data_IF_348709306377
#
_entry.id   IF_348709306377
#
_cell.length_a   1.000
_cell.length_b   1.000
_cell.length_c   1.000
_cell.angle_alpha   90.00
_cell.angle_beta   90.00
_cell.angle_gamma   90.00
#
_symmetry.space_group_name_H-M   'P 1'
#
loop_
_entity.id
_entity.type
_entity.pdbx_description
1 polymer ?
#
# COMPACT_ATOMS: atom_id res chain seq x y z
N UNK A 1 11.74 5.66 16.23
CA UNK A 1 12.05 3.80 16.37
C UNK A 1 10.99 3.55 15.94
N UNK A 2 12.26 2.53 14.91
CA UNK A 2 11.64 1.89 13.36
C UNK A 2 10.50 0.79 13.70
N UNK A 3 9.60 0.38 13.70
CA UNK A 3 8.65 -0.74 13.82
C UNK A 3 9.06 -1.75 13.10
N UNK A 4 9.57 -2.85 13.59
CA UNK A 4 9.68 -4.04 13.55
C UNK A 4 8.02 -5.14 13.01
N UNK A 5 8.23 -4.74 11.43
CA UNK A 5 6.97 -5.64 10.88
C UNK A 5 7.35 -6.98 10.20
N UNK A 6 6.10 -7.92 11.17
CA UNK A 6 6.55 -9.38 11.25
C UNK A 6 5.12 -9.49 10.91
N UNK A 7 4.80 -10.95 10.21
CA UNK A 7 3.63 -11.91 9.75
C UNK A 7 2.78 -11.44 11.26
N UNK A 8 3.21 -12.11 12.39
CA UNK A 8 2.31 -11.82 13.84
C UNK A 8 1.71 -10.47 13.98
N UNK A 9 2.49 -9.76 14.13
CA UNK A 9 2.42 -8.43 14.27
C UNK A 9 1.01 -7.70 13.38
N UNK A 10 1.25 -7.64 12.18
CA UNK A 10 0.54 -7.35 11.16
C UNK A 10 -1.05 -8.56 11.18
N UNK A 11 -0.86 -9.55 11.63
CA UNK A 11 -2.26 -10.26 12.53
C UNK A 11 -2.73 -9.81 13.11
N UNK A 12 -1.81 -9.28 14.66
CA UNK A 12 -2.73 -8.97 15.71
C UNK A 12 -3.27 -7.73 15.47
N UNK A 13 -3.02 -6.59 14.27
CA UNK A 13 -3.24 -5.69 14.11
C UNK A 13 -4.81 -5.85 13.61
N UNK A 14 -4.20 -6.08 12.35
CA UNK A 14 -5.74 -6.56 11.66
C UNK A 14 -7.00 -7.20 12.53
N UNK A 15 -6.69 -8.33 13.28
CA UNK A 15 -7.96 -8.62 14.56
C UNK A 15 -7.95 -7.61 14.89
N UNK A 16 -7.50 -6.75 16.11
CA UNK A 16 -8.34 -5.73 16.76
C UNK A 16 -8.75 -4.51 15.55
N UNK A 17 -8.23 -4.12 14.51
CA UNK A 17 -8.48 -3.67 13.56
C UNK A 17 -10.05 -3.73 12.90
N UNK A 18 -10.44 -4.99 12.75
CA UNK A 18 -11.39 -6.02 12.42
C UNK A 18 -12.45 -5.67 13.80
N UNK A 19 -12.34 -6.26 14.59
CA UNK A 19 -13.30 -5.88 15.51
C UNK A 19 -13.98 -4.17 15.49
N UNK A 20 -12.73 -3.27 15.46
CA UNK A 20 -13.49 -1.84 15.68
C UNK A 20 -14.04 -1.49 15.04
N UNK A 21 -13.81 -1.68 13.22
CA UNK A 21 -14.27 -0.97 12.27
C UNK A 21 -15.09 -2.06 11.76
N UNK A 22 -14.95 -3.19 10.94
CA UNK A 22 -15.78 -4.53 10.37
C UNK A 22 -16.38 -5.09 11.32
N UNK A 23 -16.77 -5.09 12.56
CA UNK A 23 -17.63 -6.00 13.57
C UNK A 23 -17.16 -7.34 13.04
N UNK A 24 -16.02 -8.06 13.14
CA UNK A 24 -15.21 -8.75 13.25
C UNK A 24 -16.35 -9.46 11.64
N UNK A 25 -16.39 -9.22 11.29
CA UNK A 25 -17.13 -9.72 9.78
C UNK A 25 -16.20 -10.16 8.24
N UNK A 26 -14.58 -9.54 8.53
CA UNK A 26 -13.69 -10.07 7.63
C UNK A 26 -13.15 -11.28 8.26
N UNK A 27 -12.74 -12.09 6.84
CA UNK A 27 -12.17 -13.48 7.22
C UNK A 27 -10.77 -13.37 7.53
N UNK A 28 -10.02 -13.62 8.10
CA UNK A 28 -8.50 -13.39 7.99
C UNK A 28 -7.88 -14.06 7.23
N UNK A 29 -7.81 -13.32 6.12
CA UNK A 29 -6.61 -13.11 5.43
C UNK A 29 -5.36 -13.86 5.15
N UNK A 30 -4.66 -14.74 4.54
CA UNK A 30 -2.66 -15.14 4.74
C UNK A 30 -1.88 -13.65 4.88
N UNK A 31 -1.29 -13.88 5.43
CA UNK A 31 -0.32 -12.56 5.92
C UNK A 31 0.63 -13.03 5.15
N UNK A 32 1.40 -12.05 4.81
CA UNK A 32 2.78 -12.15 4.46
C UNK A 32 3.98 -10.81 4.42
N UNK A 33 5.14 -10.84 4.58
CA UNK A 33 5.81 -9.61 4.84
C UNK A 33 6.78 -9.39 3.56
N UNK A 34 6.63 -8.66 2.65
CA UNK A 34 6.81 -8.41 1.13
C UNK A 34 8.29 -7.44 1.36
N UNK A 35 8.94 -7.40 0.24
CA UNK A 35 10.04 -6.60 -0.29
C UNK A 35 10.09 -5.80 -1.16
N UNK A 36 8.47 -4.55 -1.07
CA UNK A 36 7.94 -4.05 -2.60
C UNK A 36 8.70 -2.12 -2.12
N UNK A 37 8.99 -1.78 -3.08
CA UNK A 37 9.34 -0.16 -2.65
C UNK A 37 8.73 0.93 -3.20
N UNK A 38 7.51 0.03 -4.31
CA UNK A 38 6.35 0.80 -4.66
C UNK A 38 5.30 1.33 -4.15
N UNK A 39 4.98 0.24 -3.14
CA UNK A 39 3.88 -0.01 -2.24
C UNK A 39 4.12 -0.81 -1.16
N UNK A 40 3.14 0.05 -0.07
CA UNK A 40 2.91 -0.36 1.42
C UNK A 40 2.12 -1.55 2.12
N UNK A 41 1.09 -1.13 1.39
CA UNK A 41 0.22 -2.67 1.21
C UNK A 41 -0.20 -3.21 -0.51
N UNK A 42 -0.41 -4.13 0.08
CA UNK A 42 -1.14 -5.19 -1.24
C UNK A 42 -2.18 -5.96 -1.05
N UNK A 43 -3.66 -5.86 -1.37
CA UNK A 43 -4.62 -7.00 -0.96
C UNK A 43 -4.87 -7.73 -2.44
N UNK A 44 -4.61 -9.27 -2.13
CA UNK A 44 -5.06 -9.88 -3.85
C UNK A 44 -5.93 -11.48 -3.18
N UNK A 45 -7.30 -10.53 -3.83
CA UNK A 45 -8.50 -11.55 -3.28
C UNK A 45 -8.01 -13.13 -4.13
N UNK A 46 -8.70 -13.79 -3.42
CA UNK A 46 -8.30 -15.42 -3.68
C UNK A 46 -9.57 -16.30 -3.12
N UNK A 47 -10.27 -17.06 -3.55
CA UNK A 47 -11.70 -17.54 -2.98
C UNK A 47 -12.10 -16.57 -2.24
N UNK A 48 -12.62 -17.61 -1.05
CA UNK A 48 -13.29 -17.03 0.11
C UNK A 48 -12.45 -15.86 0.78
N UNK A 49 -10.82 -15.63 1.17
CA UNK A 49 -10.37 -14.86 1.95
C UNK A 49 -9.29 -14.15 0.98
N UNK A 50 -8.24 -14.38 0.68
CA UNK A 50 -6.93 -13.38 -0.11
C UNK A 50 -6.02 -13.99 0.62
N UNK A 51 -4.89 -12.50 -0.03
CA UNK A 51 -3.55 -12.53 0.79
C UNK A 51 -3.80 -10.85 1.75
N UNK A 52 -3.15 -10.57 2.24
CA UNK A 52 -2.84 -9.16 2.30
C UNK A 52 -0.88 -9.20 2.22
N UNK A 53 -0.23 -8.20 1.70
CA UNK A 53 0.94 -8.51 2.16
C UNK A 53 1.29 -7.05 2.74
N UNK A 54 2.08 -6.46 3.16
CA UNK A 54 2.79 -5.67 4.09
C UNK A 54 4.06 -5.18 3.88
N UNK A 55 5.02 -4.43 2.61
CA UNK A 55 6.24 -3.99 2.62
C UNK A 55 6.84 -3.48 3.89
N UNK A 56 7.95 -4.83 4.26
CA UNK A 56 9.17 -3.81 5.12
C UNK A 56 9.96 -3.14 4.71
N UNK A 57 9.97 -2.47 3.25
CA UNK A 57 10.62 -1.41 2.85
C UNK A 57 10.59 0.00 3.28
N UNK A 58 9.17 0.25 3.94
CA UNK A 58 9.02 1.88 4.25
C UNK A 58 9.27 1.98 5.91
N UNK A 59 9.78 3.06 6.24
CA UNK A 59 9.27 3.05 8.14
C UNK A 59 8.20 3.22 8.17
N UNK A 60 7.66 2.77 9.20
CA UNK A 60 6.41 2.80 9.51
C UNK A 60 6.24 3.14 11.28
N UNK A 61 5.63 4.20 11.59
CA UNK A 61 4.96 4.54 12.85
C UNK A 61 3.54 4.04 13.15
N UNK A 62 2.90 3.42 14.34
CA UNK A 62 1.91 2.82 14.09
C UNK A 62 0.65 3.35 13.95
N UNK A 63 0.54 4.77 13.91
CA UNK A 63 -0.60 4.73 13.17
C UNK A 63 -0.63 4.79 11.35
N UNK A 64 0.49 4.90 10.70
CA UNK A 64 0.84 4.88 9.56
C UNK A 64 0.56 3.44 9.19
N UNK A 65 1.13 2.47 9.76
CA UNK A 65 0.85 0.78 9.79
C UNK A 65 -0.61 0.46 9.51
N UNK A 66 -1.52 1.52 10.57
CA UNK A 66 -2.69 0.93 10.46
C UNK A 66 -3.20 1.65 9.39
N UNK A 67 -2.91 2.31 8.87
CA UNK A 67 -3.80 3.42 7.92
C UNK A 67 -3.36 2.01 6.58
N UNK A 68 -2.37 1.80 6.71
CA UNK A 68 -2.05 0.40 5.53
C UNK A 68 -2.68 -0.73 5.61
N UNK A 69 -2.93 -1.02 6.68
CA UNK A 69 -3.76 -2.82 7.03
C UNK A 69 -5.30 -2.16 6.85
N UNK A 70 -5.58 -0.79 7.14
CA UNK A 70 -7.17 -0.78 6.78
C UNK A 70 -7.70 -0.47 5.58
N UNK A 71 -6.40 -0.08 4.32
CA UNK A 71 -6.46 0.30 3.32
C UNK A 71 -7.14 -0.86 2.49
N UNK A 72 -5.74 -1.96 2.77
CA UNK A 72 -5.90 -3.26 2.23
C UNK A 72 -7.41 -4.15 2.91
N UNK A 73 -7.66 -3.42 4.03
CA UNK A 73 -8.85 -4.50 4.74
C UNK A 73 -10.08 -3.97 4.05
N UNK A 74 -10.22 -2.30 3.22
CA UNK A 74 -11.55 -2.34 2.79
C UNK A 74 -11.20 -3.09 1.48
N UNK A 75 -10.40 -3.21 0.66
CA UNK A 75 -10.06 -4.01 -0.54
C UNK A 75 -10.46 -5.77 -0.36
N UNK A 76 -10.36 -5.80 1.14
CA UNK A 76 -10.66 -7.50 1.51
C UNK A 76 -12.51 -7.34 1.95
N UNK A 77 -12.52 -6.21 2.26
CA UNK A 77 -14.36 -5.91 2.47
C UNK A 77 -15.04 -5.79 1.03
N UNK A 78 -14.80 -5.35 0.37
CA UNK A 78 -15.50 -5.30 -1.04
C UNK A 78 -15.06 -6.55 -1.99
N UNK A 79 -13.98 -7.21 -1.62
CA UNK A 79 -13.75 -8.31 -2.43
C UNK A 79 -15.07 -9.64 -2.03
N UNK A 80 -15.17 -9.72 -0.27
CA UNK A 80 -16.12 -10.05 0.60
C UNK A 80 -17.53 -10.06 -0.40
N UNK A 81 -17.93 -8.57 -0.21
CA UNK A 81 -19.48 -8.14 -0.80
C UNK A 81 -19.35 -8.61 -2.23
N UNK A 82 -18.15 -8.92 -3.23
CA UNK A 82 -18.27 -9.25 -4.46
C UNK A 82 -18.47 -8.39 -5.30
N UNK A 83 -17.75 -7.15 -5.26
CA UNK A 83 -17.59 -5.95 -5.90
C UNK A 83 -16.84 -6.24 -7.05
N UNK A 84 -16.98 -6.58 -8.43
CA UNK A 84 -16.13 -6.12 -9.10
C UNK A 84 -15.03 -5.00 -9.32
N UNK A 85 -15.12 -4.10 -8.75
CA UNK A 85 -14.02 -3.05 -8.30
C UNK A 85 -13.60 -2.90 -7.14
N UNK A 86 -13.35 -4.09 -6.45
CA UNK A 86 -12.63 -4.77 -4.55
C UNK A 86 -11.49 -4.10 -4.68
N UNK A 87 -10.43 -4.19 -5.81
CA UNK A 87 -8.92 -4.13 -5.86
C UNK A 87 -8.87 -2.97 -6.64
N UNK A 88 -9.89 -1.69 -7.09
CA UNK A 88 -9.64 -0.41 -7.73
C UNK A 88 -10.65 0.54 -6.43
N UNK A 89 -9.67 1.89 -6.57
CA UNK A 89 -9.91 2.63 -5.70
C UNK A 89 -10.96 3.63 -6.34
N UNK A 90 -12.22 2.73 -6.52
CA UNK A 90 -13.03 3.07 -7.43
C UNK A 90 -14.41 4.19 -6.17
N UNK A 91 -15.60 4.21 -6.41
CA UNK A 91 -17.05 4.76 -5.78
C UNK A 91 -17.21 3.76 -4.45
N UNK A 92 -17.19 2.56 -4.52
CA UNK A 92 -17.39 2.01 -3.64
C UNK A 92 -16.06 1.85 -2.51
N UNK A 93 -14.62 1.61 -2.77
CA UNK A 93 -13.61 2.25 -1.84
C UNK A 93 -14.12 3.77 -1.79
N UNK A 94 -14.09 4.87 -1.55
CA UNK A 94 -14.13 6.13 -1.22
C UNK A 94 -15.20 5.96 -0.17
N UNK A 95 -16.53 5.25 -0.59
CA UNK A 95 -17.49 5.24 0.19
C UNK A 95 -16.62 4.80 1.73
N UNK A 96 -16.52 3.39 1.62
CA UNK A 96 -15.46 2.60 3.23
C UNK A 96 -14.87 3.54 3.30
N UNK A 97 -13.75 4.75 2.94
CA UNK A 97 -12.85 5.42 3.57
C UNK A 97 -13.55 6.61 4.43
N UNK A 98 -14.51 7.14 3.35
CA UNK A 98 -15.54 8.21 4.15
C UNK A 98 -16.22 7.95 5.70
N UNK A 99 -17.05 6.61 5.64
CA UNK A 99 -17.47 5.95 5.94
C UNK A 99 -16.25 5.28 7.85
N UNK A 100 -15.31 5.01 7.09
CA UNK A 100 -14.34 4.73 8.80
C UNK A 100 -13.91 6.63 9.03
N UNK A 101 -13.63 7.67 8.55
CA UNK A 101 -13.47 8.59 8.34
C UNK A 101 -14.31 9.03 9.46
N UNK A 102 -15.72 8.86 9.25
CA UNK A 102 -16.75 9.79 9.77
C UNK A 102 -16.92 9.16 11.31
N UNK A 103 -16.72 7.91 11.35
CA UNK A 103 -17.26 7.07 12.66
C UNK A 103 -16.10 7.06 13.11
N UNK A 104 -14.65 6.83 12.74
CA UNK A 104 -13.41 6.64 13.35
C UNK A 104 -12.69 7.87 13.27
N UNK A 105 -12.60 9.17 12.67
CA UNK A 105 -11.73 10.25 12.32
C UNK A 105 -10.54 10.09 11.43
N UNK A 106 -10.61 8.50 11.01
CA UNK A 106 -9.17 8.51 10.62
C UNK A 106 -9.21 8.67 8.70
N UNK A 107 -8.25 9.27 8.39
CA UNK A 107 -8.06 9.65 6.68
C UNK A 107 -7.47 8.33 6.15
N UNK A 108 -8.24 7.38 5.28
CA UNK A 108 -7.50 6.87 4.95
C UNK A 108 -7.41 7.17 3.28
N UNK A 109 -5.82 7.15 2.85
CA UNK A 109 -5.47 7.49 1.00
C UNK A 109 -5.63 6.22 0.25
N UNK A 110 -6.25 6.85 -0.67
CA UNK A 110 -5.93 5.72 -1.93
C UNK A 110 -4.87 5.78 -2.87
N UNK A 111 -3.90 6.45 -2.55
CA UNK A 111 -2.45 6.46 -2.61
C UNK A 111 -2.06 5.68 -1.37
N UNK A 112 -0.68 5.28 -1.51
CA UNK A 112 -0.19 4.75 -0.30
C UNK A 112 0.85 6.30 0.44
N UNK A 113 0.29 6.21 1.74
CA UNK A 113 1.10 7.95 2.15
C UNK A 113 2.82 7.88 1.50
N UNK A 114 2.95 9.26 1.52
CA UNK A 114 3.98 9.72 1.14
C UNK A 114 5.32 9.04 2.26
N UNK A 115 5.45 7.68 2.44
CA UNK A 115 6.34 7.36 3.25
C UNK A 115 7.59 7.30 3.00
N UNK A 116 8.48 6.76 3.98
CA UNK A 116 10.30 7.56 3.57
C UNK A 116 10.11 6.15 3.50
N UNK A 117 11.13 5.24 2.23
CA UNK A 117 11.69 4.29 2.14
C UNK A 117 12.87 4.34 3.37
N UNK A 118 13.06 2.88 4.32
CA UNK A 118 14.22 2.49 4.95
C UNK A 118 15.56 2.86 4.22
N UNK A 119 16.43 3.61 4.83
CA UNK A 119 17.92 3.84 3.33
C UNK A 119 18.49 2.55 3.19
N UNK A 120 17.83 1.13 3.47
CA UNK A 120 18.64 -0.36 3.14
C UNK A 120 17.94 -0.87 1.94
N UNK A 121 16.88 0.10 1.67
CA UNK A 121 16.21 0.46 0.98
C UNK A 121 16.13 1.14 -0.38
N UNK A 122 16.45 2.02 -0.31
CA UNK A 122 16.87 3.32 -0.68
C UNK A 122 17.58 3.11 -2.15
N UNK A 123 17.55 2.80 -3.45
CA UNK A 123 18.20 2.80 -4.48
C UNK A 123 19.24 4.10 -4.45
N UNK A 124 21.10 4.01 -4.02
CA UNK A 124 21.25 4.50 -4.38
C UNK A 124 21.85 4.64 -5.85
N UNK A 125 21.00 5.78 -5.83
CA UNK A 125 21.57 6.36 -7.48
C UNK A 125 23.10 6.97 -7.76
N UNK A 126 23.97 5.88 -8.60
CA UNK A 126 25.13 5.96 -9.08
C UNK A 126 25.56 7.65 -9.46
N UNK A 127 26.58 8.68 -9.46
CA UNK A 127 26.74 9.55 -9.46
C UNK A 127 26.14 10.30 -11.02
N UNK A 128 26.73 8.96 -11.43
CA UNK A 128 27.03 9.37 -13.34
C UNK A 128 25.53 9.18 -13.77
N UNK A 129 24.42 8.29 -13.34
CA UNK A 129 23.02 8.65 -13.39
C UNK A 129 22.11 9.70 -13.12
N UNK A 130 22.93 10.64 -11.74
CA UNK A 130 22.52 11.73 -11.80
C UNK A 130 22.90 12.91 -12.78
N UNK A 131 23.79 12.52 -12.56
CA UNK A 131 24.79 13.77 -14.18
C UNK A 131 23.78 13.68 -15.29
N UNK A 132 23.49 12.13 -15.62
CA UNK A 132 22.89 11.75 -16.82
C UNK A 132 21.60 12.24 -17.31
N UNK A 133 20.98 12.54 -16.01
CA UNK A 133 19.65 13.12 -15.54
C UNK A 133 19.53 14.65 -15.90
N UNK A 134 20.83 15.02 -14.94
CA UNK A 134 20.30 16.91 -15.21
C UNK A 134 21.02 17.43 -16.42
N UNK A 135 22.07 16.43 -17.05
CA UNK A 135 22.36 16.89 -18.95
C UNK A 135 21.46 16.52 -19.63
N UNK A 136 20.65 14.99 -19.86
CA UNK A 136 19.43 15.06 -20.79
C UNK A 136 17.94 15.94 -20.39
N UNK A 137 17.72 16.52 -19.04
CA UNK A 137 16.96 16.70 -18.47
C UNK A 137 16.01 17.45 -19.75
N UNK A 138 16.95 18.72 -20.77
CA UNK A 138 16.45 19.71 -21.96
C UNK A 138 15.83 18.78 -23.21
N UNK A 139 16.48 18.00 -22.90
CA UNK A 139 16.16 16.88 -24.42
C UNK A 139 15.05 15.75 -24.12
N UNK A 140 14.91 15.65 -22.76
CA UNK A 140 13.73 14.61 -22.20
C UNK A 140 12.16 15.62 -22.54
N UNK A 141 11.74 16.43 -22.57
CA UNK A 141 11.28 17.42 -23.01
C UNK A 141 10.23 16.94 -24.46
N UNK A 142 11.27 16.07 -25.16
CA UNK A 142 10.58 15.93 -26.65
C UNK A 142 11.03 14.62 -26.61
N UNK A 143 11.60 13.77 -25.69
CA UNK A 143 11.73 12.50 -25.60
C UNK A 143 10.28 11.92 -24.45
N UNK A 144 9.13 12.19 -24.12
CA UNK A 144 8.43 11.23 -23.18
C UNK A 144 7.67 10.66 -23.55
N UNK A 145 7.30 10.18 -24.84
CA UNK A 145 6.81 8.59 -25.37
C UNK A 145 7.84 7.41 -24.50
N UNK A 146 9.34 7.77 -24.73
CA UNK A 146 10.05 6.34 -24.06
C UNK A 146 9.97 6.71 -22.69
N UNK A 147 9.73 7.45 -21.83
CA UNK A 147 9.54 7.10 -20.45
C UNK A 147 8.79 5.72 -20.51
N UNK A 148 7.65 5.48 -20.79
CA UNK A 148 6.86 4.51 -20.85
C UNK A 148 7.13 3.40 -20.85
N UNK A 149 8.41 3.33 -21.78
CA UNK A 149 8.82 1.43 -22.11
C UNK A 149 10.04 1.60 -20.82
N UNK A 150 10.65 2.62 -20.32
CA UNK A 150 11.40 2.50 -19.37
C UNK A 150 11.10 1.77 -18.16
N UNK A 151 10.19 2.27 -17.60
CA UNK A 151 9.75 1.74 -16.05
C UNK A 151 8.62 0.30 -16.36
N UNK A 152 8.75 -0.03 -17.49
CA UNK A 152 7.80 -1.83 -17.68
C UNK A 152 9.47 -2.60 -17.63
N UNK A 153 10.90 -2.42 -17.89
CA UNK A 153 11.76 -2.97 -17.54
C UNK A 153 12.70 -3.03 -16.47
N UNK A 154 12.69 -2.20 -15.71
CA UNK A 154 13.12 -2.35 -14.30
C UNK A 154 12.22 -1.80 -13.52
#
# INVERSE_FOLDING_TARGET
MTLKITEEFVRSRFMALNKMMFENSLPMPKIRIGKYTRVAGLFLGKGRTGTLTVSQCFDYDAATLDEVIIHEMIHCCLWQRGDRGALRHGRAFHRECRRIHDEYGMTIHDIAPRMELLDRYRRKVPLYERIAYYVLWPFNCVLKPFRYLYDLWF
#
